data_IF_178109062221
#
_entry.id   IF_178109062221
#
_cell.length_a   1.000
_cell.length_b   1.000
_cell.length_c   1.000
_cell.angle_alpha   90.00
_cell.angle_beta   90.00
_cell.angle_gamma   90.00
#
_symmetry.space_group_name_H-M   'P 1'
#
loop_
_entity.id
_entity.type
_entity.pdbx_description
1 polymer ?
#
# COMPACT_ATOMS: atom_id res chain seq x y z
N UNK A 1 9.05 -4.57 -11.76
CA UNK A 1 9.23 -4.29 -10.24
C UNK A 1 9.10 -3.15 -10.03
N UNK A 2 8.29 -2.38 -8.84
CA UNK A 2 8.24 -1.34 -8.24
C UNK A 2 8.37 -1.01 -6.94
N UNK A 3 9.04 -1.31 -5.75
CA UNK A 3 9.24 -1.41 -4.53
C UNK A 3 9.22 -0.17 -3.64
N UNK A 4 7.84 0.04 -2.95
CA UNK A 4 7.48 1.66 -2.68
C UNK A 4 8.10 1.05 -0.65
N UNK A 5 8.81 1.89 0.27
CA UNK A 5 8.94 1.68 1.40
C UNK A 5 8.04 2.94 2.30
N UNK A 6 7.70 2.50 3.42
CA UNK A 6 7.10 3.99 4.63
C UNK A 6 6.69 3.54 5.66
N UNK A 7 6.03 4.42 6.08
CA UNK A 7 5.65 4.45 8.02
C UNK A 7 4.37 4.51 8.21
N UNK A 8 4.04 3.31 8.51
CA UNK A 8 2.83 3.29 8.99
C UNK A 8 2.03 3.48 10.26
N UNK A 9 1.24 4.62 10.77
CA UNK A 9 -0.04 4.61 11.71
C UNK A 9 -1.10 4.51 11.43
N UNK A 10 -1.37 3.72 12.48
CA UNK A 10 -2.88 3.22 12.57
C UNK A 10 -3.10 3.19 14.20
N UNK A 11 -4.04 3.78 15.00
CA UNK A 11 -4.52 4.04 16.32
C UNK A 11 -2.95 3.46 17.08
N UNK A 12 -2.93 2.65 17.93
CA UNK A 12 -2.63 1.91 18.65
C UNK A 12 -2.03 0.48 18.02
N UNK A 13 -2.42 0.58 16.86
CA UNK A 13 -2.10 -0.85 16.49
C UNK A 13 -0.72 -0.76 15.63
N UNK A 14 -0.77 -0.05 14.89
CA UNK A 14 1.00 0.12 14.43
C UNK A 14 1.34 1.70 14.50
N UNK A 15 2.41 1.81 15.28
CA UNK A 15 2.82 3.20 15.83
C UNK A 15 4.11 3.61 14.82
N UNK A 16 4.45 4.00 13.91
CA UNK A 16 5.94 4.16 13.10
C UNK A 16 6.30 2.72 12.72
N UNK A 17 5.44 2.14 12.25
CA UNK A 17 5.65 0.77 11.74
C UNK A 17 6.64 0.48 10.26
N UNK A 18 7.13 -0.53 9.74
CA UNK A 18 7.14 -0.59 8.22
C UNK A 18 6.25 -1.05 7.63
N UNK A 19 6.21 -0.18 6.27
CA UNK A 19 5.15 -1.17 5.58
C UNK A 19 5.97 -0.83 3.92
N UNK A 20 5.83 -1.96 3.43
CA UNK A 20 6.36 -2.23 2.07
C UNK A 20 5.29 -2.33 1.00
N UNK A 21 4.85 -1.39 0.09
CA UNK A 21 4.27 -2.23 -0.90
C UNK A 21 4.70 -2.24 -2.44
N UNK A 22 4.18 -3.30 -3.16
CA UNK A 22 5.53 -3.93 -4.27
C UNK A 22 3.82 -3.72 -5.33
N UNK A 23 4.43 -3.47 -6.55
CA UNK A 23 4.01 -3.72 -7.95
C UNK A 23 4.55 -4.46 -8.91
N UNK A 24 4.25 -5.68 -9.16
CA UNK A 24 5.44 -6.24 -9.64
C UNK A 24 5.45 -5.59 -11.62
N UNK A 25 4.42 -5.39 -11.88
CA UNK A 25 4.20 -4.90 -12.96
C UNK A 25 4.16 -3.25 -13.22
N UNK A 26 3.72 -2.56 -14.06
CA UNK A 26 3.80 -1.16 -13.93
C UNK A 26 2.01 -0.74 -13.18
N UNK A 27 2.70 0.15 -12.43
CA UNK A 27 2.01 1.27 -11.70
C UNK A 27 0.25 1.83 -11.81
N UNK A 28 0.74 1.99 -13.43
CA UNK A 28 -0.13 2.58 -13.87
C UNK A 28 -1.16 2.48 -14.45
N UNK A 29 -1.56 0.73 -14.51
CA UNK A 29 -2.52 0.02 -15.16
C UNK A 29 -3.76 -0.82 -13.53
N UNK A 30 -4.99 -0.20 -14.07
CA UNK A 30 -6.15 -1.25 -13.02
C UNK A 30 -5.68 -2.57 -13.87
N UNK A 31 -6.00 -3.24 -12.65
CA UNK A 31 -6.15 -4.89 -12.48
C UNK A 31 -4.82 -5.55 -12.09
N UNK A 32 -3.40 -4.63 -12.17
CA UNK A 32 -2.46 -5.26 -11.99
C UNK A 32 -2.26 -5.67 -10.79
N UNK A 33 -1.23 -6.57 -10.45
CA UNK A 33 -1.06 -7.17 -9.19
C UNK A 33 -0.33 -6.00 -8.25
N UNK A 34 -1.19 -6.36 -7.08
CA UNK A 34 -0.39 -5.47 -5.78
C UNK A 34 -0.45 -6.11 -4.48
N UNK A 35 1.00 -5.62 -3.67
CA UNK A 35 1.48 -6.58 -2.65
C UNK A 35 1.35 -5.46 -1.83
N UNK A 36 0.53 -5.58 -0.38
CA UNK A 36 1.25 -5.04 0.84
C UNK A 36 1.83 -5.70 1.96
N UNK A 37 2.90 -5.51 2.39
CA UNK A 37 3.21 -6.06 3.67
C UNK A 37 3.61 -5.07 4.67
N UNK A 38 3.38 -5.36 6.15
CA UNK A 38 3.56 -4.68 7.02
C UNK A 38 3.78 -5.12 8.62
N UNK A 39 4.42 -4.25 9.54
CA UNK A 39 4.51 -4.74 10.49
C UNK A 39 3.01 -3.91 11.33
N UNK A 40 2.49 -4.87 12.28
CA UNK A 40 1.68 -4.20 14.20
C UNK A 40 2.98 -3.93 14.61
N UNK A 41 2.44 -2.90 15.96
CA UNK A 41 3.20 -2.89 16.77
C UNK A 41 2.60 -3.60 17.73
N UNK A 42 1.37 -3.67 17.54
CA UNK A 42 0.35 -4.89 18.69
C UNK A 42 -0.63 -4.76 17.31
N UNK A 43 -1.38 -5.94 17.20
CA UNK A 43 -2.66 -6.45 16.24
C UNK A 43 -4.02 -6.70 17.59
N UNK A 44 -4.58 -7.08 16.89
CA UNK A 44 -5.95 -7.41 17.20
C UNK A 44 -6.32 -8.28 18.76
N UNK A 45 -5.24 -9.21 18.59
CA UNK A 45 -5.03 -10.35 19.44
C UNK A 45 -4.40 -10.29 20.82
N UNK A 46 -3.83 -8.97 20.44
CA UNK A 46 -2.71 -8.59 21.74
C UNK A 46 -1.02 -8.99 21.21
N UNK A 47 -0.45 -9.46 20.03
CA UNK A 47 0.82 -9.99 19.50
C UNK A 47 1.49 -8.92 19.04
N UNK A 48 2.68 -8.77 19.77
CA UNK A 48 3.58 -7.65 19.58
C UNK A 48 4.36 -7.94 18.15
N UNK A 49 4.72 -6.92 16.97
CA UNK A 49 5.46 -6.76 15.97
C UNK A 49 4.99 -8.49 14.90
N UNK A 50 3.73 -8.46 15.52
CA UNK A 50 3.03 -9.73 14.22
C UNK A 50 3.34 -9.24 12.62
N UNK A 51 3.28 -9.89 11.98
CA UNK A 51 3.53 -9.48 10.25
C UNK A 51 1.89 -9.63 9.83
N UNK A 52 1.71 -8.78 8.70
CA UNK A 52 0.79 -9.05 8.05
C UNK A 52 0.82 -8.50 6.66
N UNK A 53 0.30 -9.39 5.75
CA UNK A 53 0.46 -9.23 3.92
C UNK A 53 -1.01 -9.30 3.46
N UNK A 54 -0.92 -8.49 2.67
CA UNK A 54 -2.07 -8.53 1.68
C UNK A 54 -1.60 -8.40 0.13
N UNK A 55 -2.65 -9.17 -0.93
CA UNK A 55 -1.97 -9.82 -1.82
C UNK A 55 -3.40 -9.53 -3.04
N UNK A 56 -3.41 -8.38 -4.03
CA UNK A 56 -4.74 -8.67 -5.19
C UNK A 56 -4.07 -7.51 -6.32
N UNK A 57 -4.94 -6.42 -6.37
CA UNK A 57 -5.12 -5.78 -7.90
C UNK A 57 -5.22 -4.72 -7.30
N UNK A 58 -4.27 -3.50 -7.94
CA UNK A 58 -4.68 -2.06 -8.33
C UNK A 58 -6.43 -2.11 -8.82
N UNK A 59 -7.05 -1.17 -7.80
CA UNK A 59 -8.14 -1.15 -8.43
C UNK A 59 -8.91 0.22 -8.77
N UNK A 60 -8.15 1.16 -8.71
CA UNK A 60 -7.77 2.75 -9.72
C UNK A 60 -7.18 2.98 -9.46
N UNK A 61 -6.61 3.37 -11.08
CA UNK A 61 -5.36 4.54 -11.06
C UNK A 61 -6.36 5.85 -11.43
N UNK A 62 -5.82 7.19 -11.33
CA UNK A 62 -6.45 8.27 -12.00
C UNK A 62 -5.30 9.26 -11.79
N UNK A 63 -5.58 10.56 -12.27
CA UNK A 63 -5.04 12.05 -12.35
C UNK A 63 -5.71 12.66 -11.68
N UNK A 64 -4.92 12.83 -10.23
CA UNK A 64 -5.32 13.78 -9.19
C UNK A 64 -5.35 15.59 -9.60
N UNK A 65 -4.06 15.49 -9.97
CA UNK A 65 -3.36 16.84 -10.36
C UNK A 65 -2.02 16.58 -11.46
N UNK A 66 -2.30 18.19 -12.03
CA UNK A 66 -0.47 17.73 -12.93
C UNK A 66 0.87 16.99 -12.31
N UNK A 67 1.16 16.06 -12.87
CA UNK A 67 1.87 15.39 -12.28
C UNK A 67 1.94 14.95 -11.13
N UNK A 68 0.21 14.47 -10.52
CA UNK A 68 -0.14 13.84 -9.59
C UNK A 68 -0.93 12.30 -10.15
N UNK A 69 -0.87 11.29 -9.52
CA UNK A 69 -1.15 10.47 -10.05
C UNK A 69 -1.87 10.04 -8.05
N UNK A 70 -3.37 9.56 -8.25
CA UNK A 70 -3.93 9.10 -7.05
C UNK A 70 -3.85 7.31 -7.99
N UNK A 71 -3.97 6.39 -7.10
CA UNK A 71 -4.09 5.05 -6.57
C UNK A 71 -4.16 4.15 -5.14
N UNK A 72 -5.41 3.68 -5.70
CA UNK A 72 -6.15 2.81 -4.88
C UNK A 72 -5.97 1.39 -4.90
N UNK A 73 -5.59 0.06 -4.34
CA UNK A 73 -5.09 -0.89 -4.25
C UNK A 73 -5.91 -1.88 -3.40
N UNK A 74 -6.29 -3.30 -3.50
CA UNK A 74 -6.78 -3.88 -2.73
C UNK A 74 -7.80 -4.29 -2.04
N UNK A 75 -8.70 -3.17 -2.76
CA UNK A 75 -10.18 -2.67 -2.15
C UNK A 75 -11.34 -3.72 -2.01
N UNK A 76 -10.61 -5.51 -2.74
CA UNK A 76 -11.60 -7.11 -2.31
C UNK A 76 -10.90 -7.07 -0.96
N UNK A 77 -9.96 -6.26 0.06
CA UNK A 77 -9.33 -6.85 1.51
C UNK A 77 -10.02 -6.21 2.27
N UNK A 78 -10.32 -6.50 3.53
CA UNK A 78 -10.57 -5.71 4.57
C UNK A 78 -9.59 -4.67 5.01
N UNK A 79 -8.26 -4.97 4.49
CA UNK A 79 -7.42 -3.99 4.26
C UNK A 79 -7.10 -3.40 3.00
N UNK A 80 -7.39 -2.04 3.07
CA UNK A 80 -7.39 -1.86 1.52
C UNK A 80 -6.32 -0.09 1.80
N UNK A 81 -5.99 0.32 0.75
CA UNK A 81 -5.05 1.31 0.28
C UNK A 81 -5.10 2.66 -0.42
N UNK A 82 -4.79 3.78 -0.38
CA UNK A 82 -5.32 4.85 -1.06
C UNK A 82 -4.00 5.63 -0.73
N UNK A 83 -3.40 5.99 -2.02
CA UNK A 83 -2.32 7.21 -2.09
C UNK A 83 -2.17 7.62 -3.10
N UNK A 84 -1.32 9.08 -3.04
CA UNK A 84 -0.88 9.78 -4.11
C UNK A 84 0.77 9.35 -4.31
N UNK A 85 1.20 9.29 -6.04
CA UNK A 85 2.35 9.24 -6.07
C UNK A 85 2.61 10.53 -7.11
N UNK A 86 3.78 10.70 -7.26
CA UNK A 86 4.38 11.56 -8.67
C UNK A 86 5.68 10.90 -9.41
N UNK A 87 5.13 10.49 -10.56
CA UNK A 87 6.66 10.17 -11.20
C UNK A 87 7.46 11.31 -11.35
N UNK A 88 8.75 11.01 -11.74
CA UNK A 88 9.00 12.15 -12.07
C UNK A 88 9.42 10.98 -13.51
N UNK A 89 9.07 11.57 -14.86
CA UNK A 89 9.23 11.21 -15.90
C UNK A 89 11.12 11.05 -16.38
N UNK A 90 10.82 9.29 -16.39
CA UNK A 90 12.16 8.72 -15.96
C UNK A 90 13.16 9.15 -17.75
#
# INVERSE_FOLDING_TARGET
>A
MFLYLGRLNYEKYAVNELISVIFPGEVALNGEPAIAIWEWTTDAEGEQKSLSMRMGKIDSVRAASPGKTEIEFLKDSYYWFKGTFQGDDL
#
